data_IF_943678259404
#
_entry.id   IF_943678259404
#
_cell.length_a   1.000
_cell.length_b   1.000
_cell.length_c   1.000
_cell.angle_alpha   90.00
_cell.angle_beta   90.00
_cell.angle_gamma   90.00
#
_symmetry.space_group_name_H-M   'P 1'
#
loop_
_entity.id
_entity.type
_entity.pdbx_description
1 polymer ?
#
# COMPACT_ATOMS: atom_id res chain seq x y z
N UNK A 1 -24.14 -31.53 -1.37
CA UNK A 1 -23.17 -30.93 -2.50
C UNK A 1 -23.25 -29.33 -3.00
N UNK A 2 -24.56 -28.58 -2.05
CA UNK A 2 -25.04 -27.41 -2.31
C UNK A 2 -24.40 -26.68 -1.38
N UNK A 3 -23.94 -26.81 0.05
CA UNK A 3 -23.22 -26.24 1.49
C UNK A 3 -21.95 -26.14 0.52
N UNK A 4 -21.25 -27.01 0.32
CA UNK A 4 -19.64 -26.97 -0.28
C UNK A 4 -19.53 -26.09 -1.59
N UNK A 5 -20.64 -25.65 -2.29
CA UNK A 5 -20.34 -24.55 -3.22
C UNK A 5 -20.82 -23.41 -2.82
N UNK A 6 -21.35 -23.02 -1.63
CA UNK A 6 -21.56 -22.24 -1.12
C UNK A 6 -20.39 -21.51 0.21
N UNK A 7 -19.63 -22.29 0.66
CA UNK A 7 -18.40 -21.86 1.16
C UNK A 7 -17.39 -22.03 0.17
N UNK A 8 -17.27 -22.22 -0.93
CA UNK A 8 -16.01 -22.09 -1.59
C UNK A 8 -16.53 -20.53 -2.27
N UNK A 9 -18.15 -20.13 -3.00
CA UNK A 9 -18.48 -19.06 -3.46
C UNK A 9 -18.31 -17.87 -2.17
N UNK A 10 -18.47 -18.38 -0.95
CA UNK A 10 -17.71 -17.02 -0.22
C UNK A 10 -16.25 -16.87 0.04
N UNK A 11 -15.57 -17.95 -0.28
CA UNK A 11 -13.80 -18.10 0.03
C UNK A 11 -13.56 -17.52 -1.10
N UNK A 12 -14.20 -17.28 -2.11
CA UNK A 12 -13.67 -16.71 -3.46
C UNK A 12 -14.32 -15.52 -3.35
N UNK A 13 -15.08 -15.16 -2.74
CA UNK A 13 -15.48 -13.57 -2.80
C UNK A 13 -15.20 -12.70 -1.63
N UNK A 14 -14.31 -13.37 -0.68
CA UNK A 14 -13.63 -12.87 0.23
C UNK A 14 -12.27 -12.72 -0.39
N UNK A 15 -11.29 -13.75 -1.08
CA UNK A 15 -10.25 -13.80 -1.86
C UNK A 15 -10.31 -12.42 -3.02
N UNK A 16 -11.55 -12.82 -3.54
CA UNK A 16 -11.22 -11.71 -4.62
C UNK A 16 -10.90 -10.21 -4.39
N UNK A 17 -12.29 -10.30 -3.29
CA UNK A 17 -12.11 -8.65 -2.60
C UNK A 17 -10.91 -8.50 -2.00
N UNK A 18 -10.28 -9.15 -1.13
CA UNK A 18 -8.69 -9.25 -0.83
C UNK A 18 -8.08 -8.92 -1.78
N UNK A 19 -7.79 -9.29 -2.35
CA UNK A 19 -6.94 -9.21 -4.36
C UNK A 19 -6.94 -8.31 -5.31
N UNK A 20 -8.20 -7.66 -4.81
CA UNK A 20 -8.67 -6.93 -6.35
C UNK A 20 -8.63 -7.53 -7.97
N UNK A 21 -8.17 -8.83 -7.72
CA UNK A 21 -8.72 -9.09 -9.17
C UNK A 21 -9.84 -9.07 -9.74
N UNK A 22 -11.17 -9.36 -8.89
CA UNK A 22 -12.07 -8.70 -10.07
C UNK A 22 -12.81 -7.47 -10.50
N UNK A 23 -11.82 -6.67 -9.42
CA UNK A 23 -12.14 -5.21 -9.89
C UNK A 23 -11.32 -5.17 -11.02
N UNK A 24 -9.62 -5.78 -11.10
CA UNK A 24 -9.29 -5.58 -11.97
C UNK A 24 -9.11 -5.87 -13.59
N UNK A 25 -10.18 -7.02 -13.18
CA UNK A 25 -10.43 -7.87 -14.50
C UNK A 25 -11.59 -7.02 -15.10
N UNK A 26 -12.68 -6.67 -14.53
CA UNK A 26 -13.75 -5.67 -14.81
C UNK A 26 -13.38 -4.43 -16.10
N UNK A 27 -12.18 -3.79 -14.93
CA UNK A 27 -11.63 -2.54 -15.37
C UNK A 27 -10.91 -2.69 -16.59
N UNK A 28 -9.73 -3.70 -16.47
CA UNK A 28 -9.00 -3.83 -17.82
C UNK A 28 -10.20 -4.65 -19.05
N UNK A 29 -11.33 -5.15 -18.78
CA UNK A 29 -12.06 -5.69 -20.13
C UNK A 29 -12.97 -4.52 -20.32
N UNK A 30 -13.24 -3.09 -19.75
CA UNK A 30 -14.27 -2.02 -19.78
C UNK A 30 -13.44 -0.78 -20.52
N UNK A 31 -11.36 -0.99 -20.37
CA UNK A 31 -10.28 -0.10 -21.38
C UNK A 31 -10.39 -0.77 -22.63
N UNK A 32 -10.24 -2.08 -22.75
CA UNK A 32 -10.64 -3.07 -23.84
C UNK A 32 -11.36 -2.65 -24.66
N UNK A 33 -13.14 -2.96 -23.78
CA UNK A 33 -14.16 -1.97 -24.93
C UNK A 33 -14.16 -1.07 -25.23
N UNK A 34 -13.90 0.03 -24.71
CA UNK A 34 -13.58 1.26 -25.15
C UNK A 34 -12.85 1.29 -26.10
N UNK A 35 -11.09 0.94 -26.00
CA UNK A 35 -10.31 1.01 -27.34
C UNK A 35 -11.22 0.54 -28.30
N UNK A 36 -11.59 -0.64 -28.08
CA UNK A 36 -12.30 -1.21 -29.69
C UNK A 36 -13.60 -0.67 -30.04
N UNK A 37 -14.30 -0.21 -29.20
CA UNK A 37 -15.65 0.72 -30.07
C UNK A 37 -15.17 1.94 -30.56
N UNK A 38 -13.97 2.64 -29.99
CA UNK A 38 -13.30 3.86 -30.94
C UNK A 38 -12.81 3.57 -32.22
N UNK A 39 -11.62 2.30 -31.92
CA UNK A 39 -11.20 2.12 -32.91
C UNK A 39 -12.04 1.59 -34.62
N UNK A 40 -13.07 0.91 -33.96
CA UNK A 40 -14.48 0.85 -34.75
C UNK A 40 -15.16 1.76 -35.11
N UNK A 41 -15.52 2.96 -34.13
CA UNK A 41 -16.06 4.02 -34.85
C UNK A 41 -16.38 4.99 -36.11
N UNK A 42 -16.56 5.46 -36.70
CA UNK A 42 -16.71 6.24 -37.67
C UNK A 42 -15.62 7.90 -37.33
N UNK A 43 -15.44 8.63 -38.11
CA UNK A 43 -14.33 9.46 -38.11
C UNK A 43 -14.50 10.36 -37.36
N UNK A 44 -15.59 10.68 -37.55
CA UNK A 44 -16.32 12.33 -37.29
C UNK A 44 -16.85 11.85 -35.76
N UNK A 45 -17.22 10.55 -35.10
CA UNK A 45 -17.62 9.82 -33.62
C UNK A 45 -16.22 9.81 -32.86
N UNK A 46 -15.15 8.92 -33.29
CA UNK A 46 -14.01 9.16 -32.94
C UNK A 46 -13.29 10.85 -32.33
N UNK A 47 -13.68 11.44 -33.49
CA UNK A 47 -13.13 12.81 -33.60
C UNK A 47 -13.85 13.41 -32.43
N UNK A 48 -15.28 13.46 -31.70
CA UNK A 48 -15.29 14.13 -30.36
C UNK A 48 -15.24 13.61 -29.40
N UNK A 49 -14.50 12.44 -29.53
CA UNK A 49 -13.52 11.80 -27.54
C UNK A 49 -12.14 12.47 -27.90
N UNK A 50 -11.86 13.18 -28.93
CA UNK A 50 -10.53 13.39 -29.10
C UNK A 50 -9.86 14.26 -28.05
N UNK A 51 -10.73 15.05 -27.05
CA UNK A 51 -10.14 16.04 -26.42
C UNK A 51 -10.07 15.21 -24.95
N UNK A 52 -10.99 14.24 -24.64
CA UNK A 52 -10.92 13.66 -23.77
C UNK A 52 -9.60 12.53 -23.43
N UNK A 53 -9.72 11.84 -24.70
CA UNK A 53 -8.13 10.75 -24.93
C UNK A 53 -7.08 11.84 -24.81
N UNK A 54 -6.81 13.04 -24.76
CA UNK A 54 -5.80 13.96 -24.86
C UNK A 54 -5.81 14.32 -23.42
N UNK A 55 -7.13 15.29 -22.65
CA UNK A 55 -6.60 15.37 -21.50
C UNK A 55 -6.11 14.04 -20.67
N UNK A 56 -6.56 12.80 -20.63
CA UNK A 56 -6.22 11.57 -20.50
C UNK A 56 -5.00 11.37 -20.62
N UNK A 57 -4.27 11.55 -21.90
CA UNK A 57 -3.10 10.63 -22.28
C UNK A 57 -1.72 11.77 -21.95
N UNK A 58 -2.28 13.22 -22.06
CA UNK A 58 -0.90 14.10 -22.08
C UNK A 58 -0.02 13.97 -20.68
N UNK A 59 -0.67 13.87 -19.46
CA UNK A 59 -0.16 14.26 -18.22
C UNK A 59 1.05 12.84 -18.17
N UNK A 60 0.50 11.38 -18.72
CA UNK A 60 0.79 10.14 -18.54
C UNK A 60 1.80 9.76 -19.91
N UNK A 61 2.07 10.32 -21.02
CA UNK A 61 2.28 10.11 -22.14
C UNK A 61 3.07 11.32 -22.76
N UNK A 62 3.78 12.12 -22.43
CA UNK A 62 4.42 13.40 -23.00
C UNK A 62 5.40 12.95 -23.83
N UNK A 63 5.74 11.26 -23.80
CA UNK A 63 6.88 11.60 -24.86
C UNK A 63 6.93 10.30 -26.08
N UNK A 64 5.22 9.87 -25.80
CA UNK A 64 4.68 8.91 -27.05
C UNK A 64 4.65 9.53 -28.65
N UNK A 65 5.24 9.08 -29.48
CA UNK A 65 4.71 9.26 -30.60
C UNK A 65 3.42 8.84 -30.71
N UNK A 66 2.29 8.66 -30.43
CA UNK A 66 1.34 8.16 -30.96
C UNK A 66 0.49 9.97 -30.64
N UNK A 67 0.87 10.49 -29.10
CA UNK A 67 0.20 11.62 -28.59
C UNK A 67 0.68 12.89 -29.46
N UNK A 68 1.72 13.15 -30.24
CA UNK A 68 2.04 13.67 -31.50
C UNK A 68 1.52 13.65 -32.76
N UNK A 69 0.97 12.49 -32.52
CA UNK A 69 0.35 12.37 -33.93
C UNK A 69 -1.17 12.59 -33.91
N UNK A 70 -1.72 12.28 -32.70
CA UNK A 70 -3.08 12.77 -32.00
C UNK A 70 -2.93 14.36 -32.34
N UNK A 71 -2.45 15.17 -31.34
CA UNK A 71 -2.25 16.63 -31.98
C UNK A 71 -1.82 17.26 -32.87
N UNK A 72 -1.31 16.56 -33.98
CA UNK A 72 -0.99 17.22 -35.07
C UNK A 72 -2.17 16.96 -35.99
N UNK A 73 -2.86 15.67 -35.87
CA UNK A 73 -4.47 15.72 -36.78
C UNK A 73 -5.40 16.71 -36.26
N UNK A 74 -5.46 16.74 -34.46
CA UNK A 74 -6.44 17.50 -34.09
C UNK A 74 -5.81 19.12 -34.70
N UNK A 75 -4.41 19.46 -34.76
CA UNK A 75 -4.35 20.98 -35.00
C UNK A 75 -4.71 20.98 -36.89
N UNK A 76 -4.17 19.99 -37.16
CA UNK A 76 -5.28 20.32 -38.92
C UNK A 76 -6.28 20.00 -39.05
N UNK A 77 -7.37 19.54 -37.74
CA UNK A 77 -9.13 19.75 -37.72
C UNK A 77 -9.24 18.90 -39.09
N UNK A 78 -9.12 17.92 -39.15
CA UNK A 78 -9.65 16.91 -40.65
C UNK A 78 -10.48 15.74 -39.43
N UNK A 79 -11.79 16.28 -39.38
CA UNK A 79 -12.49 15.23 -38.10
C UNK A 79 -12.99 14.21 -39.33
N UNK A 80 -12.97 14.03 -40.21
CA UNK A 80 -13.15 12.85 -41.46
C UNK A 80 -12.27 12.25 -41.76
N UNK A 81 -11.20 12.58 -41.35
CA UNK A 81 -9.91 11.50 -41.69
C UNK A 81 -9.87 9.84 -40.99
N UNK A 82 -9.95 9.45 -41.98
CA UNK A 82 -10.18 7.87 -41.65
C UNK A 82 -8.69 7.33 -40.85
N UNK A 83 -8.21 7.80 -40.48
CA UNK A 83 -6.54 8.04 -39.46
C UNK A 83 -7.47 7.72 -38.08
N UNK A 84 -8.02 8.87 -38.12
CA UNK A 84 -8.43 9.07 -36.38
C UNK A 84 -9.05 8.29 -35.44
N UNK A 85 -9.54 7.10 -35.68
CA UNK A 85 -10.41 6.34 -35.05
C UNK A 85 -8.94 5.50 -34.38
N UNK A 86 -8.41 5.08 -35.41
CA UNK A 86 -7.26 3.74 -35.27
C UNK A 86 -6.05 4.56 -34.16
N UNK A 87 -5.66 6.02 -34.54
CA UNK A 87 -4.81 6.82 -33.70
C UNK A 87 -4.84 7.32 -32.46
N UNK A 88 -6.65 7.67 -32.26
CA UNK A 88 -7.36 8.07 -30.87
C UNK A 88 -7.15 6.71 -30.00
N UNK A 89 -7.41 5.43 -30.89
CA UNK A 89 -7.50 4.31 -29.76
C UNK A 89 -6.05 3.89 -29.45
N UNK A 90 -5.40 3.45 -30.44
CA UNK A 90 -4.08 3.65 -29.91
C UNK A 90 -3.43 4.64 -28.94
N UNK A 91 -3.74 5.60 -29.03
CA UNK A 91 -3.11 6.67 -27.84
C UNK A 91 -4.16 6.03 -26.81
N UNK A 92 -5.06 6.16 -26.70
CA UNK A 92 -5.88 5.48 -25.40
C UNK A 92 -5.47 4.47 -25.08
N UNK A 93 -5.19 3.20 -25.93
CA UNK A 93 -4.46 2.29 -25.33
C UNK A 93 -2.84 2.80 -24.47
N UNK A 94 -2.23 2.71 -25.08
CA UNK A 94 -1.22 3.49 -24.71
C UNK A 94 -1.21 3.99 -23.41
N UNK A 95 -2.47 5.11 -22.81
CA UNK A 95 -2.51 6.04 -21.39
C UNK A 95 -3.13 4.62 -20.65
N UNK A 96 -4.24 3.84 -21.17
CA UNK A 96 -4.69 2.64 -19.98
C UNK A 96 -3.31 2.01 -19.12
N UNK A 97 -2.06 1.40 -20.49
CA UNK A 97 -1.27 0.49 -20.65
C UNK A 97 -0.08 1.66 -19.47
N UNK A 98 -0.41 2.43 -19.54
CA UNK A 98 0.67 3.04 -18.33
C UNK A 98 -0.03 3.65 -17.24
N UNK A 99 -1.59 3.50 -16.93
CA UNK A 99 -2.01 3.63 -16.09
C UNK A 99 -2.19 2.30 -14.94
N UNK A 100 -2.34 1.38 -15.64
CA UNK A 100 -2.32 -0.49 -15.62
C UNK A 100 -0.74 -0.24 -14.65
N UNK A 101 0.32 -0.07 -14.90
CA UNK A 101 1.40 -0.33 -14.74
C UNK A 101 1.35 0.42 -13.50
N UNK A 102 0.92 1.96 -13.36
CA UNK A 102 0.60 2.56 -11.89
C UNK A 102 -0.22 1.96 -10.82
N UNK A 103 -1.06 1.14 -10.93
CA UNK A 103 -2.30 0.31 -10.44
C UNK A 103 -1.26 -1.02 -10.12
N UNK A 104 -0.52 -2.11 -10.77
CA UNK A 104 0.44 -2.57 -10.18
C UNK A 104 1.30 -2.69 -9.25
N UNK A 105 2.00 -1.17 -9.54
CA UNK A 105 2.87 -0.72 -8.84
C UNK A 105 2.25 -0.75 -7.07
N UNK A 106 0.92 -0.03 -6.72
CA UNK A 106 0.34 -0.03 -6.06
C UNK A 106 0.09 -1.21 -4.97
N UNK A 107 -0.48 -2.09 -5.73
CA UNK A 107 -0.60 -3.62 -5.59
C UNK A 107 0.81 -4.36 -4.66
N UNK A 108 1.69 -4.05 -4.95
CA UNK A 108 2.89 -4.74 -4.62
C UNK A 108 3.07 -3.94 -3.25
N UNK A 109 2.84 -2.84 -3.43
CA UNK A 109 3.22 -1.93 -2.18
C UNK A 109 2.23 -2.26 -1.03
N UNK A 110 1.24 -2.31 -1.39
CA UNK A 110 -0.09 -3.25 -0.47
C UNK A 110 0.39 -4.47 0.48
N UNK A 111 1.00 -5.33 -0.49
CA UNK A 111 1.07 -6.76 -0.36
C UNK A 111 2.71 -7.02 0.70
N UNK A 112 3.20 -5.88 0.31
CA UNK A 112 4.69 -5.48 1.32
C UNK A 112 4.26 -5.39 2.69
N UNK A 113 3.23 -4.00 2.25
CA UNK A 113 2.76 -3.39 3.93
C UNK A 113 2.29 -4.54 4.46
N UNK A 114 1.39 -5.55 3.72
CA UNK A 114 0.79 -6.36 4.96
C UNK A 114 1.33 -7.36 5.39
N UNK A 115 2.47 -7.99 4.50
CA UNK A 115 3.25 -9.02 4.88
C UNK A 115 4.22 -7.97 6.20
N UNK A 116 4.88 -6.99 5.78
CA UNK A 116 5.60 -6.19 7.09
C UNK A 116 4.35 -6.38 8.22
N UNK A 117 3.10 -5.78 8.51
CA UNK A 117 2.68 -5.66 9.42
C UNK A 117 2.25 -6.58 9.93
N UNK A 118 1.86 -8.06 9.14
CA UNK A 118 1.86 -9.13 9.67
C UNK A 118 3.31 -10.00 10.97
N UNK A 119 4.27 -9.55 10.26
CA UNK A 119 5.28 -10.03 10.73
C UNK A 119 5.37 -8.94 12.29
N UNK A 120 5.21 -7.95 12.54
CA UNK A 120 5.05 -7.08 13.43
C UNK A 120 3.73 -7.39 14.26
N UNK A 121 2.60 -7.27 14.04
CA UNK A 121 1.69 -8.17 14.63
C UNK A 121 2.26 -9.69 15.24
N UNK A 122 3.26 -10.28 14.18
CA UNK A 122 3.29 -11.40 14.99
C UNK A 122 4.50 -11.70 15.89
N UNK A 123 5.76 -10.52 15.99
CA UNK A 123 6.47 -10.35 16.57
C UNK A 123 5.65 -10.16 17.98
N UNK A 124 4.65 -8.94 18.57
CA UNK A 124 3.46 -8.25 19.18
C UNK A 124 3.07 -9.72 20.05
N UNK A 125 2.46 -10.54 19.56
CA UNK A 125 1.60 -11.90 19.68
C UNK A 125 2.83 -12.46 20.21
N UNK A 126 4.54 -13.00 19.79
CA UNK A 126 5.03 -13.75 20.48
C UNK A 126 5.52 -13.07 21.70
N UNK A 127 6.33 -11.69 21.86
CA UNK A 127 5.77 -11.02 23.25
C UNK A 127 4.81 -11.33 24.26
N UNK A 128 3.81 -11.25 23.82
CA UNK A 128 1.97 -11.35 24.58
C UNK A 128 2.50 -12.82 25.30
N UNK A 129 2.91 -14.10 24.42
CA UNK A 129 2.61 -15.41 24.63
C UNK A 129 3.98 -15.46 25.47
N UNK A 130 4.60 -14.65 25.29
CA UNK A 130 6.22 -15.30 26.62
C UNK A 130 5.46 -14.71 27.36
N UNK A 131 5.49 -13.25 27.67
CA UNK A 131 5.17 -13.15 29.30
C UNK A 131 3.69 -13.77 29.61
N UNK A 132 2.87 -14.56 28.84
CA UNK A 132 1.67 -15.40 29.39
C UNK A 132 2.98 -16.47 29.79
N UNK A 133 3.51 -16.84 29.44
CA UNK A 133 4.12 -18.58 29.67
C UNK A 133 4.85 -18.32 30.89
N UNK A 134 5.77 -16.93 30.45
CA UNK A 134 7.06 -17.13 31.85
C UNK A 134 6.96 -15.32 32.59
N UNK A 135 6.59 -15.46 33.72
CA UNK A 135 6.17 -14.59 34.53
C UNK A 135 7.56 -14.51 34.77
N UNK A 136 7.95 -12.79 34.99
CA UNK A 136 9.18 -12.27 35.30
C UNK A 136 10.30 -11.97 34.13
N UNK A 137 10.29 -12.69 32.91
CA UNK A 137 10.97 -12.88 31.98
C UNK A 137 11.19 -11.51 31.30
N UNK A 138 10.05 -10.17 31.08
CA UNK A 138 10.21 -9.01 30.40
C UNK A 138 10.15 -7.92 31.52
N UNK A 139 11.67 -7.49 32.28
CA UNK A 139 11.32 -6.38 33.58
C UNK A 139 10.70 -5.13 32.90
N UNK A 140 9.40 -5.29 32.83
CA UNK A 140 7.93 -4.17 32.70
C UNK A 140 8.46 -3.30 33.75
N UNK A 141 8.34 -3.69 35.25
CA UNK A 141 8.82 -3.46 36.09
C UNK A 141 9.36 -4.17 37.26
N UNK A 142 10.30 -3.37 38.22
CA UNK A 142 11.19 -4.54 38.93
C UNK A 142 10.31 -3.97 40.54
N UNK A 143 10.47 -3.28 40.80
CA UNK A 143 9.98 -2.92 41.89
C UNK A 143 8.89 -2.51 43.10
N UNK A 144 7.78 -1.76 41.64
CA UNK A 144 6.80 -0.99 42.05
C UNK A 144 5.19 -1.36 41.08
N UNK A 145 5.29 -3.06 40.66
CA UNK A 145 4.45 -3.50 40.26
C UNK A 145 2.62 -3.59 40.78
N UNK A 146 1.43 -3.24 40.73
CA UNK A 146 0.19 -2.84 41.12
C UNK A 146 0.06 -4.72 42.19
N UNK A 147 0.22 -5.49 41.46
CA UNK A 147 -0.45 -6.89 42.01
C UNK A 147 0.64 -7.26 42.91
N UNK A 148 1.99 -6.79 43.09
CA UNK A 148 3.36 -7.22 43.92
C UNK A 148 3.71 -8.66 43.35
N UNK A 149 3.11 -8.80 42.28
CA UNK A 149 4.34 -9.93 41.85
C UNK A 149 5.03 -9.40 40.40
N UNK A 150 5.58 -10.59 40.16
CA UNK A 150 6.55 -10.50 39.13
C UNK A 150 5.49 -9.70 37.70
N UNK A 151 5.99 -9.43 36.93
CA UNK A 151 5.24 -8.83 35.90
C UNK A 151 4.26 -9.83 34.89
N UNK A 152 3.46 -9.63 35.22
CA UNK A 152 2.40 -10.45 33.80
C UNK A 152 1.68 -10.00 32.80
N UNK A 153 0.78 -10.85 32.31
CA UNK A 153 0.41 -10.38 30.84
C UNK A 153 -0.41 -9.01 31.28
N UNK A 154 -1.14 -8.88 32.04
CA UNK A 154 -1.86 -7.89 32.03
C UNK A 154 -0.82 -6.21 32.35
N UNK A 155 -0.06 -6.20 33.00
CA UNK A 155 1.04 -4.94 32.84
C UNK A 155 1.77 -5.12 31.53
N UNK A 156 2.44 -6.14 31.28
CA UNK A 156 2.76 -5.82 29.48
C UNK A 156 1.67 -5.27 28.64
N UNK A 157 0.75 -6.08 28.63
CA UNK A 157 -0.58 -5.55 27.67
C UNK A 157 -0.60 -4.00 28.06
N UNK A 158 -0.68 -3.61 29.55
CA UNK A 158 -0.73 -2.22 29.13
C UNK A 158 0.31 -1.36 28.86
N UNK A 159 1.50 -1.72 29.17
CA UNK A 159 2.21 -0.81 28.70
C UNK A 159 2.25 -0.79 27.25
N UNK A 160 1.79 -1.93 26.48
CA UNK A 160 1.92 -2.30 25.10
C UNK A 160 0.60 -1.21 24.53
N UNK A 161 -0.30 -1.16 25.30
CA UNK A 161 -1.61 -0.42 24.82
C UNK A 161 -1.37 0.68 24.70
N UNK A 162 -0.54 1.35 25.69
CA UNK A 162 -0.09 2.67 25.72
C UNK A 162 0.72 3.23 25.14
N UNK A 163 1.71 2.53 24.41
CA UNK A 163 2.87 2.35 23.04
C UNK A 163 1.87 2.98 22.19
N UNK A 164 1.01 1.38 22.08
CA UNK A 164 0.29 2.09 21.10
C UNK A 164 -0.61 3.28 20.44
N UNK A 165 -1.14 3.83 22.20
CA UNK A 165 -1.78 5.11 21.99
C UNK A 165 -0.96 6.28 21.88
N UNK A 166 0.09 6.25 22.39
CA UNK A 166 1.38 7.11 21.67
C UNK A 166 1.92 7.34 20.44
N UNK A 167 1.68 6.21 19.62
CA UNK A 167 1.29 5.76 18.17
C UNK A 167 0.40 6.25 17.51
N UNK A 168 -0.61 6.05 17.94
CA UNK A 168 -2.06 6.66 17.43
C UNK A 168 -1.89 8.26 17.42
N UNK A 169 -1.70 8.80 17.96
CA UNK A 169 -1.65 10.53 17.86
C UNK A 169 -0.66 10.95 16.59
N UNK A 170 0.03 10.48 16.52
CA UNK A 170 0.64 10.69 14.99
C UNK A 170 -0.19 10.23 13.93
N UNK A 171 -0.26 8.93 14.00
CA UNK A 171 -1.58 8.29 12.99
C UNK A 171 -3.02 9.34 12.70
N UNK A 172 -3.29 9.59 13.83
CA UNK A 172 -4.68 10.76 13.73
C UNK A 172 -4.64 11.63 13.01
N UNK A 173 -3.01 12.87 13.33
CA UNK A 173 -2.77 13.73 12.70
C UNK A 173 -2.28 14.09 10.96
N UNK A 174 -1.87 12.53 10.47
CA UNK A 174 -1.64 12.33 9.26
C UNK A 174 -2.77 12.35 8.74
N UNK A 175 -3.88 10.95 9.23
CA UNK A 175 -5.11 10.75 8.67
C UNK A 175 -6.10 11.78 8.15
N UNK A 176 -5.88 13.08 9.35
CA UNK A 176 -6.50 14.41 9.07
C UNK A 176 -6.38 15.15 7.53
N UNK A 177 -4.77 14.99 7.35
CA UNK A 177 -4.67 15.83 6.41
C UNK A 177 -4.54 15.05 4.99
N UNK A 178 -5.27 13.76 4.74
CA UNK A 178 -5.25 12.95 4.07
C UNK A 178 -6.43 13.44 3.30
N UNK A 179 -6.51 14.48 2.07
CA UNK A 179 -7.82 15.15 1.66
C UNK A 179 -7.82 14.27 0.28
N UNK A 180 -9.15 13.69 0.28
CA UNK A 180 -9.86 13.68 -1.07
C UNK A 180 -9.50 13.00 -2.17
N UNK A 181 -7.99 11.60 -2.38
CA UNK A 181 -8.08 10.69 -3.29
C UNK A 181 -8.84 9.80 -2.94
N UNK A 182 -9.88 8.91 -3.53
CA UNK A 182 -10.51 7.89 -3.37
C UNK A 182 -9.55 6.84 -4.24
N UNK A 183 -8.51 6.64 -3.45
CA UNK A 183 -7.55 5.51 -4.11
C UNK A 183 -7.89 4.22 -3.81
N UNK A 184 -8.84 3.37 -4.47
CA UNK A 184 -9.14 1.89 -4.40
C UNK A 184 -8.38 1.00 -3.36
N UNK A 185 -6.73 1.37 -3.52
CA UNK A 185 -5.81 0.38 -2.17
C UNK A 185 -5.67 1.10 -1.19
N UNK A 186 -5.85 2.00 -1.00
CA UNK A 186 -5.81 3.14 0.15
C UNK A 186 -4.51 2.32 1.47
N UNK A 187 -4.12 2.62 0.31
CA UNK A 187 -2.26 2.20 0.89
C UNK A 187 -1.99 3.42 2.01
N UNK A 188 -2.05 4.93 1.76
CA UNK A 188 -1.70 5.52 2.92
C UNK A 188 -2.15 5.29 4.50
N UNK A 189 -3.52 4.81 4.28
CA UNK A 189 -3.88 3.75 5.25
C UNK A 189 -3.37 2.92 6.25
N UNK A 190 -2.96 1.88 5.15
CA UNK A 190 -2.26 0.84 5.57
C UNK A 190 -0.54 1.16 5.71
N UNK A 191 -0.13 2.03 5.90
CA UNK A 191 1.30 2.22 6.10
C UNK A 191 0.87 2.94 7.47
N UNK A 192 0.07 3.78 8.17
CA UNK A 192 -0.55 4.31 9.12
C UNK A 192 -0.61 3.24 10.10
N UNK A 193 -1.72 2.22 9.77
CA UNK A 193 -2.45 1.29 10.72
C UNK A 193 -0.93 0.35 11.30
N UNK A 194 0.45 0.24 10.45
CA UNK A 194 1.78 -0.97 11.04
C UNK A 194 2.38 0.13 11.75
N UNK A 195 2.32 1.56 12.10
CA UNK A 195 2.93 1.98 13.34
C UNK A 195 2.84 1.95 14.70
N UNK A 196 1.34 1.54 14.84
CA UNK A 196 0.19 0.74 15.93
C UNK A 196 1.16 -0.31 16.58
N UNK A 197 1.09 -1.16 16.02
CA UNK A 197 2.17 -2.57 16.72
C UNK A 197 3.77 -1.75 16.78
N UNK A 198 4.69 -0.74 15.65
CA UNK A 198 5.76 -0.58 16.21
C UNK A 198 5.84 0.08 17.67
N UNK A 199 4.75 0.84 18.12
CA UNK A 199 4.95 1.78 18.76
C UNK A 199 4.89 0.58 20.63
N UNK A 200 3.53 -0.25 20.11
CA UNK A 200 3.62 -1.10 21.37
C UNK A 200 4.75 -2.17 21.82
N UNK A 201 5.79 -1.84 20.55
CA UNK A 201 7.02 -3.16 20.41
C UNK A 201 7.92 -2.06 21.23
N UNK A 202 8.08 -0.64 20.49
CA UNK A 202 8.96 0.61 21.05
C UNK A 202 9.04 0.79 22.19
N UNK A 203 7.49 0.60 22.87
CA UNK A 203 6.66 1.02 24.31
C UNK A 203 7.98 -0.22 25.27
N UNK A 204 7.83 -1.52 24.47
CA UNK A 204 8.71 -2.51 25.75
C UNK A 204 9.88 -2.71 25.52
N UNK A 205 10.34 -2.57 24.49
CA UNK A 205 11.90 -2.24 24.15
C UNK A 205 13.07 -1.23 24.80
N UNK A 206 12.21 0.17 24.57
CA UNK A 206 12.42 1.21 25.06
C UNK A 206 12.58 1.25 26.94
N UNK A 207 11.47 0.22 27.15
CA UNK A 207 11.57 0.62 28.76
C UNK A 207 12.17 -0.57 29.08
N UNK A 208 12.60 -1.70 28.60
CA UNK A 208 14.05 -2.78 28.71
C UNK A 208 15.62 -1.93 28.79
N UNK A 209 15.35 -1.14 27.29
CA UNK A 209 16.93 -0.33 27.65
C UNK A 209 17.09 0.26 28.93
N UNK A 210 16.09 1.36 29.58
CA UNK A 210 15.98 2.17 30.54
C UNK A 210 16.43 1.55 31.95
N UNK A 211 16.02 -0.16 31.71
CA UNK A 211 15.79 -1.25 33.14
C UNK A 211 17.46 -1.66 33.18
N UNK A 212 18.28 -1.65 31.82
CA UNK A 212 19.12 -2.08 31.39
C UNK A 212 20.57 -1.24 31.77
N UNK A 213 20.28 0.00 32.93
CA UNK A 213 21.57 1.06 32.56
C UNK A 213 22.09 1.39 31.15
N UNK A 214 21.81 0.85 30.08
CA UNK A 214 22.67 0.97 28.72
C UNK A 214 22.19 2.81 28.47
N UNK A 215 21.34 3.14 28.97
CA UNK A 215 20.98 4.52 28.95
C UNK A 215 21.42 5.64 30.13
N UNK A 216 22.52 6.09 30.08
CA UNK A 216 23.04 6.62 31.49
C UNK A 216 22.87 8.12 31.89
N UNK A 217 22.04 8.58 30.47
CA UNK A 217 20.90 9.87 30.45
C UNK A 217 19.86 9.75 31.88
N UNK A 218 19.17 8.26 31.77
CA UNK A 218 17.32 8.23 31.83
C UNK A 218 17.12 7.36 33.27
N UNK A 219 17.33 8.01 34.11
CA UNK A 219 16.76 7.35 35.53
C UNK A 219 16.03 6.12 35.75
N UNK A 220 15.79 4.82 35.85
CA UNK A 220 14.78 3.75 36.06
C UNK A 220 13.41 4.39 36.79
N UNK A 221 12.66 4.33 36.04
CA UNK A 221 11.46 4.40 36.52
C UNK A 221 10.96 3.63 37.78
N UNK A 222 10.47 4.44 39.22
CA UNK A 222 10.20 3.93 40.54
C UNK A 222 9.20 3.70 40.95
N UNK A 223 8.21 4.06 39.68
CA UNK A 223 6.55 4.11 40.06
C UNK A 223 6.24 3.26 39.16
N UNK A 224 5.18 2.54 39.01
CA UNK A 224 4.24 2.10 37.91
C UNK A 224 3.75 3.15 36.94
N UNK A 225 3.52 4.29 37.89
CA UNK A 225 2.62 5.83 36.79
C UNK A 225 3.88 5.99 36.31
N UNK A 226 5.42 5.99 36.31
CA UNK A 226 6.70 6.02 35.44
C UNK A 226 6.88 5.35 35.02
N UNK A 227 6.56 3.93 34.91
CA UNK A 227 6.58 3.59 33.93
C UNK A 227 5.60 3.60 32.73
N UNK A 228 4.11 3.45 33.01
CA UNK A 228 3.63 3.51 32.20
C UNK A 228 3.28 5.42 31.01
N UNK A 229 4.25 6.16 31.79
CA UNK A 229 4.38 7.40 31.56
C UNK A 229 5.86 7.31 30.00
N UNK A 230 6.47 6.52 30.40
CA UNK A 230 7.73 5.90 29.83
C UNK A 230 6.84 5.50 28.39
N UNK A 231 6.02 4.33 28.71
CA UNK A 231 5.38 3.45 27.65
C UNK A 231 4.68 4.55 26.40
N UNK A 232 4.24 5.18 27.00
CA UNK A 232 3.50 6.75 25.94
C UNK A 232 4.36 7.27 25.30
N UNK A 233 5.34 7.71 26.20
CA UNK A 233 6.74 8.64 25.57
C UNK A 233 7.47 8.01 24.51
N UNK A 234 8.01 6.74 24.46
CA UNK A 234 8.50 5.63 23.60
C UNK A 234 7.87 5.10 22.66
N UNK A 235 6.44 5.24 22.90
CA UNK A 235 5.31 4.83 21.93
C UNK A 235 5.35 6.21 20.75
N UNK A 236 5.90 7.79 21.20
CA UNK A 236 5.48 8.78 20.81
C UNK A 236 7.29 8.68 19.71
N UNK A 237 8.46 8.28 20.71
CA UNK A 237 9.68 8.38 20.33
C UNK A 237 9.88 7.90 18.83
N UNK A 238 8.84 6.45 18.81
CA UNK A 238 9.19 5.86 17.41
C UNK A 238 9.08 6.49 16.16
N UNK A 239 8.55 8.20 16.09
CA UNK A 239 8.37 8.53 15.30
C UNK A 239 9.59 8.95 14.80
N UNK A 240 10.85 9.13 15.16
CA UNK A 240 12.29 9.34 15.16
C UNK A 240 12.99 7.99 14.70
N UNK A 241 12.40 6.98 15.07
CA UNK A 241 12.81 6.05 14.40
C UNK A 241 12.67 5.24 12.89
N UNK A 242 11.23 5.80 12.88
CA UNK A 242 10.61 5.45 11.78
C UNK A 242 10.49 6.46 10.43
N UNK A 243 10.73 7.56 10.83
CA UNK A 243 10.89 9.02 9.78
C UNK A 243 12.27 8.32 8.54
N UNK A 244 13.16 7.92 9.29
CA UNK A 244 14.46 7.32 8.44
C UNK A 244 13.85 6.51 7.19
N UNK A 245 12.83 5.18 7.66
CA UNK A 245 12.22 4.33 6.72
C UNK A 245 11.30 4.60 6.00
N UNK A 246 10.36 5.89 6.73
CA UNK A 246 9.25 6.62 5.83
C UNK A 246 9.82 7.56 4.47
N UNK A 247 10.95 8.39 5.07
CA UNK A 247 11.75 8.77 3.71
C UNK A 247 12.31 7.92 2.46
N UNK A 248 12.52 6.90 2.72
CA UNK A 248 12.91 5.89 1.46
C UNK A 248 11.69 5.56 1.33
N UNK A 249 10.82 4.78 2.25
CA UNK A 249 9.19 4.59 1.15
C UNK A 249 8.94 5.63 0.49
N UNK A 250 8.49 6.73 1.02
CA UNK A 250 8.30 7.81 -0.01
C UNK A 250 8.94 8.26 -1.25
N UNK A 251 10.64 7.77 -0.72
CA UNK A 251 11.36 8.76 -2.39
C UNK A 251 10.95 7.40 -3.65
N UNK A 252 10.97 6.07 -3.17
CA UNK A 252 10.66 5.04 -3.73
C UNK A 252 8.94 4.83 -4.75
N UNK A 253 7.86 5.71 -3.76
CA UNK A 253 6.75 5.57 -4.16
C UNK A 253 6.70 6.78 -5.15
N UNK A 254 7.79 8.19 -4.90
CA UNK A 254 8.35 9.28 -5.76
C UNK A 254 9.02 9.11 -6.78
N UNK A 255 10.03 8.35 -6.52
CA UNK A 255 11.09 8.43 -8.10
C UNK A 255 9.66 7.45 -9.01
N UNK A 256 9.96 8.53 -10.30
CA UNK A 256 9.66 7.56 -11.35
C UNK A 256 10.51 6.69 -12.03
N UNK A 257 9.90 5.43 -12.52
CA UNK A 257 10.52 4.57 -12.83
C UNK A 257 12.51 4.21 -12.99
N UNK A 258 12.90 3.64 -11.93
CA UNK A 258 14.32 3.16 -11.80
C UNK A 258 14.85 2.74 -13.37
N UNK A 259 15.29 2.97 -13.89
CA UNK A 259 15.97 2.31 -15.40
C UNK A 259 16.60 0.85 -14.44
N UNK A 260 16.71 0.45 -13.87
CA UNK A 260 16.63 -0.97 -13.26
C UNK A 260 15.32 -1.34 -13.22
N UNK A 261 14.73 -1.11 -12.84
CA UNK A 261 13.03 -1.61 -12.33
C UNK A 261 12.88 -1.87 -14.06
N UNK A 262 12.69 -0.73 -14.92
CA UNK A 262 12.19 -1.04 -16.64
C UNK A 262 12.91 -2.18 -17.02
N UNK A 263 14.02 -2.19 -16.71
CA UNK A 263 15.22 -3.67 -17.86
C UNK A 263 14.55 -4.94 -16.68
N UNK A 264 13.96 -4.95 -15.36
CA UNK A 264 13.37 -5.86 -14.90
C UNK A 264 11.78 -6.08 -15.49
N UNK A 265 11.26 -5.19 -16.03
CA UNK A 265 9.97 -5.41 -16.50
C UNK A 265 10.45 -5.70 -18.26
N UNK A 266 10.99 -5.62 -18.90
CA UNK A 266 11.81 -5.83 -19.81
C UNK A 266 12.13 -7.25 -20.00
N UNK A 267 12.36 -8.54 -18.78
CA UNK A 267 13.52 -9.54 -18.77
C UNK A 267 12.15 -10.15 -18.30
N UNK A 268 10.85 -9.85 -18.53
CA UNK A 268 9.68 -10.66 -18.10
C UNK A 268 9.31 -11.21 -19.31
N UNK A 269 9.69 -12.48 -19.42
CA UNK A 269 9.27 -13.08 -20.72
C UNK A 269 7.73 -13.23 -20.95
N UNK A 270 7.14 -12.04 -22.17
CA UNK A 270 5.87 -12.13 -22.76
C UNK A 270 4.98 -13.42 -22.77
N UNK A 271 4.65 -14.23 -22.32
CA UNK A 271 4.57 -15.73 -22.19
C UNK A 271 2.46 -15.72 -23.22
N UNK A 272 2.37 -14.42 -23.33
CA UNK A 272 0.81 -14.36 -23.89
C UNK A 272 0.89 -14.09 -25.43
N UNK A 273 2.39 -14.06 -26.02
CA UNK A 273 2.47 -13.84 -27.83
C UNK A 273 2.16 -15.45 -28.03
N UNK A 274 2.43 -16.51 -27.03
CA UNK A 274 2.07 -18.08 -27.56
C UNK A 274 1.33 -18.46 -28.08
N UNK A 275 0.23 -18.02 -27.85
CA UNK A 275 -1.05 -18.51 -27.73
C UNK A 275 -2.06 -18.10 -28.72
N UNK A 276 -2.04 -17.82 -29.91
CA UNK A 276 -2.55 -17.15 -31.07
C UNK A 276 -3.29 -18.76 -31.67
N UNK A 277 -4.63 -18.99 -31.58
CA UNK A 277 -4.44 -20.31 -32.44
C UNK A 277 -4.20 -20.05 -33.58
N UNK A 278 -3.60 -21.28 -34.56
CA UNK A 278 -3.59 -20.96 -36.38
C UNK A 278 -5.02 -21.62 -36.70
N UNK A 279 -5.09 -20.32 -37.30
CA UNK A 279 -6.60 -20.45 -38.39
C UNK A 279 -6.06 -21.43 -39.03
N UNK A 280 -5.88 -23.20 -39.46
CA UNK A 280 -5.97 -23.94 -40.32
C UNK A 280 -6.78 -23.20 -41.57
N UNK A 281 -5.92 -23.30 -42.41
CA UNK A 281 -6.85 -23.35 -44.54
C UNK A 281 -7.52 -24.64 -44.41
#
# INVERSE_FOLDING_TARGET
MRQAAEGQKVSWRLASWWNGQAYEGALASLHAAEVAIIALSQPARAWTRIDAVLALADPLCQKDPRLALVEDLKRKDWPQDHRVPWAVAALLQAAYAVQEERAVRSRNFRNRLIRAGSVLTLLLVVTVVVAWRNAGTIPVCTNSCPDGAEPGLREVGLVMLLGMLGAATHVAGRLQKMGGSWNPYNLPFYQELIKLPIGALTAVIGLLLVDTDWLPMIEPPESWSDVLACAVVFGVAQIALTRTIDQRAEKILAAEPDAEEAKQLEKVPDNRVQRAPELGT
#
